data_IF_055308798279
#
_entry.id   IF_055308798279
#
_cell.length_a   1.000
_cell.length_b   1.000
_cell.length_c   1.000
_cell.angle_alpha   90.00
_cell.angle_beta   90.00
_cell.angle_gamma   90.00
#
_symmetry.space_group_name_H-M   'P 1'
#
loop_
_entity.id
_entity.type
_entity.pdbx_description
1 polymer ?
#
# COMPACT_ATOMS: atom_id res chain seq x y z
N UNK A 1 4.75 -32.53 20.90
CA UNK A 1 4.16 -31.27 21.19
C UNK A 1 4.10 -30.27 20.19
N UNK A 2 2.74 -29.80 19.94
CA UNK A 2 2.44 -28.43 19.22
C UNK A 2 3.13 -27.73 18.03
N UNK A 3 2.90 -28.51 16.91
CA UNK A 3 2.67 -27.80 15.83
C UNK A 3 1.59 -26.74 15.46
N UNK A 4 2.03 -25.36 15.89
CA UNK A 4 1.42 -23.90 15.81
C UNK A 4 0.84 -24.01 14.57
N UNK A 5 -0.77 -24.69 13.99
CA UNK A 5 -1.09 -24.59 12.84
C UNK A 5 -1.18 -22.53 12.89
N UNK A 6 -0.31 -22.26 12.18
CA UNK A 6 -0.76 -21.09 11.73
C UNK A 6 -2.01 -20.42 10.63
N UNK A 7 -3.25 -20.17 11.29
CA UNK A 7 -4.26 -20.18 10.67
C UNK A 7 -4.06 -18.73 9.59
N UNK A 8 -3.90 -18.56 8.56
CA UNK A 8 -3.35 -16.88 8.30
C UNK A 8 -5.01 -17.00 7.22
N UNK A 9 -6.42 -16.32 8.49
CA UNK A 9 -7.21 -16.34 7.57
C UNK A 9 -6.74 -14.14 6.77
N UNK A 10 -6.72 -15.05 5.62
CA UNK A 10 -6.43 -13.85 4.50
C UNK A 10 -7.92 -13.52 4.01
N UNK A 11 -8.26 -12.74 5.41
CA UNK A 11 -9.47 -11.68 5.06
C UNK A 11 -9.41 -11.05 3.66
N UNK A 12 -9.30 -11.28 2.75
CA UNK A 12 -9.63 -10.98 1.39
C UNK A 12 -10.11 -9.51 1.68
N UNK A 13 -9.80 -8.55 2.46
CA UNK A 13 -10.41 -6.89 1.92
C UNK A 13 -10.03 -6.60 0.58
N UNK A 14 -10.63 -6.85 -0.51
CA UNK A 14 -10.64 -6.19 -1.62
C UNK A 14 -11.07 -4.54 -1.40
N UNK A 15 -9.97 -3.75 -1.35
CA UNK A 15 -10.68 -2.02 -0.49
C UNK A 15 -10.85 -2.07 -2.28
N UNK A 16 -12.09 -1.75 -2.73
CA UNK A 16 -12.70 -0.71 -3.59
C UNK A 16 -12.28 0.47 -3.91
N UNK A 17 -11.46 1.48 -4.82
CA UNK A 17 -11.49 2.44 -4.65
C UNK A 17 -12.31 3.26 -5.56
N UNK A 18 -13.13 4.24 -5.63
CA UNK A 18 -13.74 4.65 -6.64
C UNK A 18 -13.38 6.01 -6.56
N UNK A 19 -12.61 6.56 -7.90
CA UNK A 19 -12.13 7.69 -8.10
C UNK A 19 -12.72 7.98 -9.42
N UNK A 20 -12.88 9.22 -9.50
CA UNK A 20 -13.69 10.41 -10.25
C UNK A 20 -12.67 10.91 -11.60
N UNK A 21 -12.66 9.98 -12.50
CA UNK A 21 -11.89 10.65 -13.32
C UNK A 21 -12.80 11.31 -14.87
N UNK A 22 -12.89 12.48 -15.24
CA UNK A 22 -13.17 12.79 -15.90
C UNK A 22 -12.44 12.11 -17.55
N UNK A 23 -14.05 11.54 -18.41
CA UNK A 23 -13.43 10.83 -20.04
C UNK A 23 -13.41 11.92 -20.77
N UNK A 24 -11.89 11.95 -21.05
CA UNK A 24 -11.53 12.52 -22.42
C UNK A 24 -11.79 11.57 -23.88
N UNK A 25 -12.76 11.73 -24.66
CA UNK A 25 -13.61 11.65 -25.72
C UNK A 25 -12.41 11.98 -26.75
N UNK A 26 -11.41 10.51 -27.02
CA UNK A 26 -10.80 10.60 -28.49
C UNK A 26 -10.45 9.09 -29.30
N UNK A 27 -10.99 8.96 -30.01
CA UNK A 27 -10.61 7.57 -30.47
C UNK A 27 -9.21 6.87 -30.85
N UNK A 28 -8.70 6.07 -30.61
CA UNK A 28 -7.65 5.19 -31.58
C UNK A 28 -7.40 3.83 -30.76
N UNK A 29 -7.55 2.94 -31.22
CA UNK A 29 -7.30 1.19 -30.96
C UNK A 29 -5.68 1.10 -31.13
N UNK A 30 -5.18 1.45 -30.22
CA UNK A 30 -4.02 0.62 -29.15
C UNK A 30 -3.86 -0.28 -28.41
N UNK A 31 -3.05 -1.37 -28.98
CA UNK A 31 -3.33 -2.53 -27.59
C UNK A 31 -2.22 -2.87 -26.73
N UNK A 32 -2.71 -1.44 -25.46
CA UNK A 32 -1.35 -1.59 -24.73
C UNK A 32 -1.71 -0.35 -23.45
N UNK A 33 -2.95 0.38 -23.44
CA UNK A 33 -3.00 1.13 -22.14
C UNK A 33 -4.33 0.49 -21.28
N UNK A 34 -3.99 0.18 -20.01
CA UNK A 34 -5.08 -0.18 -19.15
C UNK A 34 -5.98 1.19 -19.38
N UNK A 35 -7.23 0.69 -19.45
CA UNK A 35 -8.03 1.87 -19.14
C UNK A 35 -8.23 2.83 -17.54
N UNK A 36 -8.01 4.28 -17.94
CA UNK A 36 -8.57 4.75 -16.57
C UNK A 36 -9.78 4.57 -15.91
N UNK A 37 -10.22 3.30 -15.81
CA UNK A 37 -11.48 2.92 -14.81
C UNK A 37 -11.68 3.75 -13.91
N UNK A 38 -12.88 4.55 -13.63
CA UNK A 38 -13.01 5.21 -12.19
C UNK A 38 -13.21 4.14 -11.03
N UNK A 39 -12.94 3.05 -10.69
CA UNK A 39 -12.47 2.54 -9.60
C UNK A 39 -11.38 1.20 -10.24
N UNK A 40 -10.47 1.45 -8.93
CA UNK A 40 -9.51 -0.14 -9.19
C UNK A 40 -9.18 -0.92 -7.69
N UNK A 41 -8.79 -2.14 -7.95
CA UNK A 41 -8.71 -3.16 -6.95
C UNK A 41 -6.40 -2.94 -6.62
N UNK A 42 -6.51 -2.49 -5.70
CA UNK A 42 -5.62 -2.64 -4.93
C UNK A 42 -4.71 -3.95 -4.08
N UNK A 43 -3.44 -4.74 -4.62
CA UNK A 43 -3.66 -5.62 -3.71
C UNK A 43 -2.56 -6.67 -4.19
N UNK A 44 -1.82 -7.64 -3.77
CA UNK A 44 -0.75 -8.49 -3.55
C UNK A 44 -1.00 -9.32 -4.67
N UNK A 45 -0.32 -9.95 -5.39
CA UNK A 45 -0.22 -11.12 -6.76
C UNK A 45 1.15 -11.45 -6.43
N UNK A 46 1.50 -12.47 -6.73
CA UNK A 46 2.29 -13.79 -7.13
C UNK A 46 2.22 -13.85 -8.58
N UNK A 47 3.08 -13.19 -9.85
CA UNK A 47 2.42 -13.59 -11.05
C UNK A 47 2.99 -14.60 -11.86
N UNK A 48 4.06 -15.42 -11.20
CA UNK A 48 4.06 -17.23 -11.61
C UNK A 48 3.98 -18.10 -10.49
N UNK A 49 3.63 -19.41 -10.95
CA UNK A 49 3.44 -20.45 -9.95
C UNK A 49 4.63 -20.89 -9.66
N UNK A 50 4.93 -20.66 -8.35
CA UNK A 50 6.29 -21.86 -8.34
C UNK A 50 6.09 -22.51 -6.98
N UNK A 51 6.94 -23.86 -7.06
CA UNK A 51 7.37 -24.54 -5.98
C UNK A 51 8.63 -25.00 -5.23
N UNK A 52 8.91 -24.78 -3.79
CA UNK A 52 10.23 -24.32 -3.45
C UNK A 52 10.47 -22.95 -3.17
N UNK A 53 12.05 -23.21 -2.72
CA UNK A 53 12.26 -21.75 -2.11
C UNK A 53 13.10 -20.65 -2.95
N UNK A 54 12.73 -20.84 -4.40
CA UNK A 54 13.00 -19.71 -5.20
C UNK A 54 11.54 -19.23 -6.01
N UNK A 55 10.76 -18.96 -5.22
CA UNK A 55 9.59 -18.45 -5.25
C UNK A 55 9.71 -17.11 -5.76
N UNK A 56 9.07 -16.64 -6.65
CA UNK A 56 8.86 -15.34 -6.95
C UNK A 56 8.17 -14.19 -6.10
N UNK A 57 9.19 -13.08 -5.60
CA UNK A 57 8.12 -12.23 -3.94
C UNK A 57 7.33 -11.39 -4.90
N UNK A 58 6.04 -11.34 -3.82
CA UNK A 58 5.18 -10.57 -3.97
C UNK A 58 4.98 -9.86 -4.37
N UNK A 59 4.16 -9.41 -5.16
CA UNK A 59 3.86 -7.88 -6.03
C UNK A 59 2.84 -7.10 -5.86
N UNK A 60 2.96 -5.70 -5.40
CA UNK A 60 1.85 -4.94 -5.55
C UNK A 60 1.31 -4.55 -7.19
N UNK A 61 0.26 -5.05 -7.08
CA UNK A 61 -0.80 -4.72 -8.15
C UNK A 61 -2.10 -4.14 -8.10
N UNK A 62 -2.30 -3.11 -9.53
CA UNK A 62 -3.53 -2.56 -9.78
C UNK A 62 -3.89 -3.15 -10.46
N UNK A 63 -5.40 -3.49 -10.53
CA UNK A 63 -6.10 -3.99 -11.58
C UNK A 63 -7.54 -3.17 -11.37
N UNK A 64 -7.81 -2.40 -12.70
CA UNK A 64 -8.82 -1.94 -13.06
C UNK A 64 -9.60 -2.65 -13.32
N UNK A 65 -11.36 -1.99 -13.68
CA UNK A 65 -12.31 -3.43 -13.69
C UNK A 65 -12.13 -3.98 -14.98
N UNK A 66 -11.78 -3.37 -15.99
CA UNK A 66 -11.81 -4.14 -17.43
C UNK A 66 -10.82 -5.19 -17.35
N UNK A 67 -9.90 -5.70 -15.93
CA UNK A 67 -9.08 -6.84 -16.37
C UNK A 67 -7.71 -6.18 -16.26
N UNK A 68 -7.30 -5.50 -16.66
CA UNK A 68 -6.03 -5.13 -16.83
C UNK A 68 -5.58 -4.67 -15.49
N UNK A 69 -3.96 -5.74 -15.72
CA UNK A 69 -3.68 -5.49 -14.33
C UNK A 69 -2.12 -4.51 -14.38
N UNK A 70 -1.56 -3.07 -13.61
CA UNK A 70 -0.39 -2.58 -13.73
C UNK A 70 0.16 -3.37 -12.39
N UNK A 71 1.72 -3.81 -12.95
CA UNK A 71 3.19 -4.15 -11.82
C UNK A 71 3.45 -3.05 -11.32
N UNK A 72 3.00 -2.61 -10.14
CA UNK A 72 3.51 -1.50 -9.26
C UNK A 72 4.88 -1.87 -8.98
N UNK A 73 5.43 -3.09 -8.64
CA UNK A 73 6.60 -3.38 -7.94
C UNK A 73 7.04 -4.52 -6.90
N UNK A 74 7.72 -5.39 -6.77
CA UNK A 74 8.11 -6.17 -5.81
C UNK A 74 7.56 -5.37 -4.29
N UNK A 75 6.81 -6.07 -3.32
CA UNK A 75 6.71 -6.13 -1.87
C UNK A 75 7.26 -7.53 -1.13
N UNK A 76 7.83 -7.21 0.16
CA UNK A 76 7.94 -8.19 1.41
C UNK A 76 6.87 -8.62 2.09
N UNK A 77 6.13 -7.61 2.79
CA UNK A 77 5.12 -7.53 3.43
C UNK A 77 3.74 -6.88 2.37
N UNK A 78 3.44 -6.29 1.42
CA UNK A 78 2.31 -6.45 0.83
C UNK A 78 1.48 -4.94 0.79
N UNK A 79 0.83 -4.46 0.20
CA UNK A 79 0.02 -3.34 0.23
C UNK A 79 -0.93 -3.19 1.32
N UNK A 80 -1.40 -2.59 2.22
CA UNK A 80 -2.40 -2.40 3.30
C UNK A 80 -3.27 -1.91 2.97
N UNK A 81 -3.35 -0.67 2.84
CA UNK A 81 -4.24 0.42 2.31
C UNK A 81 -3.68 1.00 1.09
N UNK A 82 -4.88 1.84 0.40
CA UNK A 82 -5.17 2.69 -0.95
C UNK A 82 -5.66 4.12 -0.23
N UNK A 83 -5.42 5.24 -1.23
CA UNK A 83 -5.79 6.29 -1.64
C UNK A 83 -6.06 6.57 -2.51
N UNK A 84 -6.32 7.70 -3.45
CA UNK A 84 -6.11 8.57 -4.38
C UNK A 84 -6.45 9.64 -4.55
N UNK A 85 -6.06 10.32 -5.27
CA UNK A 85 -5.84 11.61 -5.03
C UNK A 85 -5.23 12.40 -6.46
N UNK A 86 -6.16 13.57 -6.96
CA UNK A 86 -5.63 14.00 -8.56
C UNK A 86 -5.30 12.82 -9.62
N UNK A 87 -6.16 11.39 -9.72
CA UNK A 87 -6.19 10.34 -10.45
C UNK A 87 -5.10 10.24 -10.48
N UNK A 88 -4.24 10.05 -9.07
CA UNK A 88 -2.89 9.04 -8.85
C UNK A 88 -3.46 7.96 -7.42
N UNK A 89 -3.36 6.64 -7.53
CA UNK A 89 -3.39 6.00 -6.41
C UNK A 89 -1.91 5.84 -5.48
N UNK A 90 -2.43 5.93 -4.21
CA UNK A 90 -1.47 5.90 -3.55
C UNK A 90 -1.54 4.65 -2.69
N UNK A 91 -0.36 4.06 -2.49
CA UNK A 91 -0.88 2.71 -2.16
C UNK A 91 0.18 2.55 -0.45
N UNK A 92 -0.24 2.08 0.85
CA UNK A 92 0.89 2.02 2.29
C UNK A 92 0.96 0.48 1.21
N UNK A 93 2.85 0.29 2.27
CA UNK A 93 3.08 -0.88 2.24
C UNK A 93 3.62 -1.38 3.43
N UNK A 94 3.53 -2.63 4.24
CA UNK A 94 4.06 -2.91 5.20
C UNK A 94 5.30 -3.47 5.22
N UNK A 95 5.97 -3.25 3.87
CA UNK A 95 7.40 -3.32 3.81
C UNK A 95 8.13 -2.06 4.34
N UNK A 96 7.26 -0.92 4.63
CA UNK A 96 8.16 0.68 5.41
C UNK A 96 8.47 1.48 3.99
N UNK A 97 7.33 1.57 3.19
CA UNK A 97 7.46 2.35 2.50
C UNK A 97 6.10 2.93 1.61
N UNK A 98 5.31 3.73 0.74
CA UNK A 98 3.82 3.94 -0.40
C UNK A 98 4.38 4.08 -1.37
N UNK A 99 3.93 3.51 -2.50
CA UNK A 99 4.11 3.61 -3.41
C UNK A 99 2.96 4.98 -4.18
N UNK A 100 3.53 5.68 -5.13
CA UNK A 100 2.50 6.63 -6.17
C UNK A 100 2.40 6.41 -7.27
N UNK A 101 1.81 5.97 -7.85
CA UNK A 101 1.16 5.31 -9.26
C UNK A 101 0.24 6.57 -9.56
N UNK A 102 1.19 7.62 -10.58
CA UNK A 102 0.51 8.84 -11.17
C UNK A 102 -0.42 8.42 -12.74
N UNK A 103 -1.09 9.55 -12.57
CA UNK A 103 -2.22 9.23 -13.65
C UNK A 103 -1.45 9.02 -15.08
N UNK A 104 -0.53 9.24 -15.66
CA UNK A 104 0.90 8.64 -16.38
C UNK A 104 1.06 7.49 -16.27
N UNK A 105 0.50 6.74 -15.61
CA UNK A 105 0.88 5.19 -15.19
C UNK A 105 2.59 5.18 -14.43
N UNK A 106 3.07 6.51 -14.24
CA UNK A 106 4.41 6.56 -13.25
C UNK A 106 3.99 6.41 -11.89
N UNK A 107 5.34 5.17 -11.82
CA UNK A 107 5.27 4.47 -10.34
C UNK A 107 6.76 5.49 -9.90
N UNK A 108 6.21 5.96 -8.11
CA UNK A 108 7.54 6.37 -7.37
C UNK A 108 7.06 5.67 -6.24
N UNK A 109 8.09 5.09 -5.60
CA UNK A 109 8.60 4.73 -4.39
C UNK A 109 8.97 5.56 -3.35
N UNK A 110 8.45 5.71 -2.35
CA UNK A 110 9.23 7.05 -1.42
C UNK A 110 8.97 5.72 0.42
N UNK A 111 10.03 5.21 0.53
CA UNK A 111 10.60 4.82 1.65
C UNK A 111 10.08 5.57 2.88
N UNK A 112 9.37 4.91 4.10
CA UNK A 112 9.46 5.73 5.90
C UNK A 112 10.88 6.05 6.40
N UNK A 113 11.00 7.18 6.64
CA UNK A 113 12.05 7.59 7.40
C UNK A 113 12.00 7.31 8.74
N UNK A 114 12.63 6.87 9.20
CA UNK A 114 12.81 6.54 11.21
C UNK A 114 13.85 6.95 11.52
N UNK A 115 13.65 7.99 12.70
CA UNK A 115 15.18 8.60 13.12
C UNK A 115 15.67 7.38 13.85
N UNK A 116 16.79 7.84 14.67
CA UNK A 116 17.51 7.10 15.22
C UNK A 116 17.13 6.42 16.33
N UNK A 117 17.07 5.09 17.05
CA UNK A 117 16.70 3.85 17.79
C UNK A 117 15.05 3.50 17.68
N UNK A 118 14.58 4.18 16.18
CA UNK A 118 13.07 3.71 16.02
C UNK A 118 13.91 2.76 14.80
N UNK A 119 12.20 1.35 14.55
CA UNK A 119 12.32 0.98 13.63
C UNK A 119 10.94 0.50 13.54
N UNK A 120 10.87 -0.06 12.25
CA UNK A 120 9.42 -0.57 11.75
C UNK A 120 9.17 -1.77 12.61
N UNK A 121 8.01 -1.34 12.58
CA UNK A 121 7.10 -2.41 13.24
C UNK A 121 5.98 -2.54 12.01
N UNK A 122 4.87 -1.82 11.87
CA UNK A 122 3.71 -1.94 10.93
C UNK A 122 3.51 -0.65 10.39
N UNK A 123 3.03 -0.90 8.97
CA UNK A 123 1.82 -0.09 7.98
C UNK A 123 0.23 -0.22 8.56
N UNK A 124 -0.40 0.64 8.76
CA UNK A 124 -1.61 0.07 9.13
C UNK A 124 -2.65 1.33 8.11
N UNK A 125 -2.13 1.61 7.56
CA UNK A 125 -3.15 2.84 6.61
C UNK A 125 -2.64 4.41 5.91
N UNK A 126 -2.91 4.32 4.96
CA UNK A 126 -3.13 5.64 4.02
C UNK A 126 -3.56 6.80 3.70
N UNK A 127 -3.45 8.68 4.13
CA UNK A 127 -4.43 9.42 3.81
C UNK A 127 -3.38 9.83 2.82
N UNK A 128 -4.23 11.03 1.91
CA UNK A 128 -4.14 12.24 1.08
C UNK A 128 -5.01 13.70 1.39
N UNK A 129 -4.25 14.39 1.54
CA UNK A 129 -5.50 15.27 1.57
C UNK A 129 -5.47 16.29 0.22
N UNK A 130 -6.27 17.45 0.61
CA UNK A 130 -6.53 18.28 -0.89
C UNK A 130 -5.33 18.53 -1.92
N UNK A 131 -4.40 19.58 -0.89
CA UNK A 131 -3.30 19.90 -1.45
C UNK A 131 -2.13 18.27 -1.74
N UNK A 132 -2.12 17.19 -1.67
CA UNK A 132 -1.55 15.98 -2.11
C UNK A 132 -0.57 15.86 -0.96
N UNK A 133 -0.14 16.44 0.20
CA UNK A 133 0.81 15.88 0.90
C UNK A 133 -0.14 14.51 1.64
N UNK A 134 0.93 13.33 1.42
CA UNK A 134 0.72 11.94 1.93
C UNK A 134 0.72 11.76 3.79
N UNK A 135 -0.07 11.20 3.93
CA UNK A 135 0.01 10.72 5.16
C UNK A 135 0.06 9.19 5.37
N UNK A 136 0.61 8.63 5.74
CA UNK A 136 1.05 7.23 6.83
C UNK A 136 0.83 6.81 8.10
N UNK A 137 0.42 6.62 8.14
CA UNK A 137 0.10 5.61 9.76
C UNK A 137 0.11 4.30 10.01
N UNK A 138 0.70 4.52 11.05
CA UNK A 138 1.63 2.87 11.60
C UNK A 138 2.31 2.56 12.79
N UNK A 139 2.82 1.74 13.03
CA UNK A 139 3.48 1.57 14.14
C UNK A 139 5.41 1.36 14.27
N UNK A 140 6.32 2.02 15.36
CA UNK A 140 7.45 2.06 15.21
C UNK A 140 7.83 1.27 16.82
N UNK A 141 8.50 0.18 17.03
CA UNK A 141 9.50 0.04 17.70
C UNK A 141 10.64 0.82 18.36
N UNK A 142 10.82 0.90 19.48
CA UNK A 142 12.40 1.87 20.14
C UNK A 142 12.28 0.66 21.89
N UNK A 143 13.11 0.43 21.61
CA UNK A 143 13.65 -0.21 23.18
C UNK A 143 12.41 -1.19 23.66
N UNK A 144 12.27 -2.14 22.35
CA UNK A 144 11.48 -3.21 22.79
C UNK A 144 9.73 -2.48 22.75
N UNK A 145 9.56 -1.24 23.00
CA UNK A 145 8.11 -0.61 23.07
C UNK A 145 7.99 -0.57 21.75
N UNK A 146 6.53 -0.88 21.50
CA UNK A 146 5.41 -0.31 20.71
C UNK A 146 4.47 1.31 20.78
N UNK A 147 5.09 2.48 19.59
CA UNK A 147 4.78 3.45 19.45
C UNK A 147 3.68 3.54 18.46
N UNK A 148 2.62 4.11 18.34
CA UNK A 148 1.70 4.87 16.92
C UNK A 148 2.48 5.44 16.59
N UNK A 149 2.68 5.58 15.27
CA UNK A 149 3.49 6.95 14.54
C UNK A 149 2.59 7.01 13.55
N UNK A 150 2.97 8.28 12.67
CA UNK A 150 2.75 8.95 11.49
C UNK A 150 3.71 9.42 10.56
N UNK A 151 3.58 9.12 9.20
CA UNK A 151 4.73 9.87 8.77
C UNK A 151 3.78 11.31 7.85
N UNK A 152 4.46 11.89 7.28
CA UNK A 152 3.77 13.24 6.44
C UNK A 152 5.14 12.91 5.58
N UNK A 153 4.96 12.44 3.79
CA UNK A 153 5.74 12.61 2.55
C UNK A 153 6.82 11.97 2.89
N UNK A 154 6.75 10.79 3.92
CA UNK A 154 8.07 9.56 4.14
C UNK A 154 8.87 10.37 5.43
N UNK A 155 8.34 11.42 5.73
CA UNK A 155 9.36 12.01 6.75
C UNK A 155 8.45 11.41 8.28
N UNK A 156 9.23 11.32 9.55
CA UNK A 156 8.37 10.26 10.71
C UNK A 156 8.08 12.25 11.31
N UNK A 157 6.67 11.96 11.35
CA UNK A 157 6.21 13.24 12.07
C UNK A 157 6.26 13.31 13.72
N UNK A 158 5.38 11.97 14.15
CA UNK A 158 5.40 12.01 15.55
C UNK A 158 5.04 10.65 15.77
N UNK A 159 5.56 9.72 17.04
CA UNK A 159 5.64 8.20 17.53
C UNK A 159 5.22 9.09 19.04
N UNK A 160 4.39 8.19 19.08
CA UNK A 160 3.45 8.25 20.77
C UNK A 160 3.18 6.77 20.75
N UNK A 161 2.46 6.57 22.49
CA UNK A 161 2.51 6.10 23.05
C UNK A 161 1.08 6.71 24.20
N UNK A 162 0.06 6.10 23.95
CA UNK A 162 -1.22 6.16 24.97
C UNK A 162 -1.26 5.14 25.89
N UNK A 163 -1.18 5.77 27.23
CA UNK A 163 -1.62 4.60 28.58
C UNK A 163 -2.78 4.74 28.52
N UNK A 164 -3.30 3.84 27.54
CA UNK A 164 -5.14 3.66 27.07
C UNK A 164 -5.28 2.42 27.87
N UNK A 165 -6.42 2.86 28.96
CA UNK A 165 -7.00 1.47 30.34
C UNK A 165 -8.53 1.18 29.25
N UNK A 166 -8.42 0.78 27.91
CA UNK A 166 -9.56 0.76 27.31
C UNK A 166 -9.90 -0.84 27.40
N UNK A 167 -8.80 -1.79 28.56
CA UNK A 167 -9.22 -3.58 28.74
C UNK A 167 -9.43 -3.16 30.75
N UNK A 168 -9.61 -2.17 30.74
CA UNK A 168 -9.68 -2.09 32.81
C UNK A 168 -11.55 -1.88 32.79
#
# INVERSE_FOLDING_TARGET
MKKILYFFLISCFSLTIISCAKKSSGGSDNPSSCNNSKASIVGNAVTEKCSGTDCPVSKVVIWDLDGCMIDVGESVMGAVDAASHNNSIYIADDGGFYWIVGADNKIEKHQLNYPSGYKESEVTGIAVNSIGDVYVAGMVRKNSKEYTAYWKNGELVKAFRENADWYS
#
